data_IF_501558292999
#
_entry.id   IF_501558292999
#
_cell.length_a   1.000
_cell.length_b   1.000
_cell.length_c   1.000
_cell.angle_alpha   90.00
_cell.angle_beta   90.00
_cell.angle_gamma   90.00
#
_symmetry.space_group_name_H-M   'P 1'
#
loop_
_entity.id
_entity.type
_entity.pdbx_description
1 polymer ?
#
# COMPACT_ATOMS: atom_id res chain seq x y z
N UNK A 1 -10.08 -38.62 -51.16
CA UNK A 1 -10.66 -37.99 -50.65
C UNK A 1 -9.03 -36.58 -49.77
N UNK A 2 -8.45 -35.41 -50.34
CA UNK A 2 -7.52 -34.82 -49.80
C UNK A 2 -8.25 -34.19 -48.35
N UNK A 3 -7.58 -34.81 -47.07
CA UNK A 3 -7.97 -34.24 -45.91
C UNK A 3 -7.17 -32.48 -45.70
N UNK A 4 -7.40 -31.77 -45.73
CA UNK A 4 -6.00 -30.52 -45.43
C UNK A 4 -5.59 -30.78 -43.83
N UNK A 5 -5.02 -31.70 -43.67
CA UNK A 5 -3.86 -31.69 -42.38
C UNK A 5 -3.55 -30.49 -41.92
N UNK A 6 -3.93 -29.74 -40.93
CA UNK A 6 -3.48 -28.40 -40.29
C UNK A 6 -2.14 -29.05 -39.86
N UNK A 7 -0.96 -28.02 -40.25
CA UNK A 7 0.15 -29.09 -39.82
C UNK A 7 0.09 -27.98 -38.60
N UNK A 8 0.26 -28.90 -36.78
CA UNK A 8 1.05 -28.33 -35.88
C UNK A 8 2.71 -28.25 -35.95
N UNK A 9 2.83 -27.20 -35.59
CA UNK A 9 4.33 -26.93 -35.18
C UNK A 9 4.97 -27.68 -33.83
N UNK A 10 6.05 -28.34 -33.89
CA UNK A 10 6.28 -29.03 -32.47
C UNK A 10 7.93 -28.95 -32.79
N UNK A 11 8.50 -27.88 -32.01
CA UNK A 11 10.07 -27.69 -31.43
C UNK A 11 10.41 -28.58 -30.66
N UNK A 12 11.22 -29.10 -30.85
CA UNK A 12 12.10 -30.43 -29.87
C UNK A 12 10.87 -31.26 -28.96
N UNK A 13 9.94 -31.48 -29.90
CA UNK A 13 9.03 -32.51 -29.30
C UNK A 13 8.20 -33.28 -30.98
N UNK A 14 7.58 -34.48 -30.70
CA UNK A 14 7.56 -35.45 -31.84
C UNK A 14 5.93 -35.84 -31.46
N UNK A 15 5.36 -34.92 -30.15
CA UNK A 15 4.23 -35.83 -30.03
C UNK A 15 3.75 -33.85 -29.87
N UNK A 16 3.50 -33.24 -30.38
CA UNK A 16 2.94 -31.57 -30.10
C UNK A 16 1.73 -31.99 -29.75
N UNK A 17 1.15 -31.01 -28.97
CA UNK A 17 -0.17 -31.42 -27.86
C UNK A 17 -1.03 -30.76 -29.15
N UNK A 18 -2.33 -31.91 -29.17
CA UNK A 18 -3.32 -31.32 -30.01
C UNK A 18 -4.04 -30.25 -30.21
N UNK A 19 -3.94 -29.60 -28.71
CA UNK A 19 -4.99 -28.69 -29.14
C UNK A 19 -4.22 -27.06 -29.14
N UNK A 20 -2.87 -27.11 -29.98
CA UNK A 20 -1.94 -26.45 -29.45
C UNK A 20 -1.19 -26.35 -31.22
N UNK A 21 -1.44 -25.03 -31.94
CA UNK A 21 -0.92 -25.02 -33.43
C UNK A 21 0.76 -24.89 -33.32
N UNK A 22 1.45 -24.65 -32.22
CA UNK A 22 2.64 -24.34 -31.83
C UNK A 22 2.67 -25.00 -30.23
N UNK A 23 3.92 -25.94 -30.18
CA UNK A 23 4.52 -26.65 -29.00
C UNK A 23 5.73 -26.90 -29.05
N UNK A 24 6.39 -25.98 -27.93
CA UNK A 24 7.46 -25.82 -27.87
C UNK A 24 7.72 -26.52 -26.55
N UNK A 25 8.96 -27.81 -26.10
CA UNK A 25 9.48 -28.37 -25.03
C UNK A 25 10.80 -28.20 -25.23
N UNK A 26 11.49 -27.76 -23.50
CA UNK A 26 12.12 -27.67 -23.49
C UNK A 26 12.80 -27.42 -22.19
N UNK A 27 13.85 -28.14 -21.48
CA UNK A 27 13.82 -27.63 -19.89
C UNK A 27 15.26 -26.91 -19.49
N UNK A 28 16.22 -26.88 -20.34
CA UNK A 28 17.13 -25.96 -20.56
C UNK A 28 17.45 -24.49 -21.18
N UNK A 29 16.35 -23.88 -22.34
CA UNK A 29 16.18 -23.02 -22.75
C UNK A 29 14.59 -22.10 -23.07
N UNK A 30 14.58 -21.13 -23.48
CA UNK A 30 13.18 -20.26 -23.56
C UNK A 30 12.73 -20.38 -24.77
N UNK A 31 11.87 -19.35 -24.87
CA UNK A 31 11.45 -18.38 -26.51
C UNK A 31 11.65 -17.09 -26.32
N UNK A 32 12.94 -16.90 -27.37
CA UNK A 32 12.94 -15.48 -27.79
C UNK A 32 12.16 -14.88 -28.44
N UNK A 33 11.31 -13.82 -28.06
CA UNK A 33 10.21 -12.93 -29.25
C UNK A 33 10.98 -11.90 -29.70
N UNK A 34 10.83 -11.86 -30.96
CA UNK A 34 11.20 -10.25 -31.98
C UNK A 34 11.46 -9.10 -30.41
N UNK A 35 12.51 -8.81 -30.76
CA UNK A 35 13.03 -7.26 -29.85
C UNK A 35 13.53 -6.45 -30.07
N UNK A 36 12.23 -5.34 -29.72
CA UNK A 36 12.79 -4.01 -30.56
C UNK A 36 12.94 -3.03 -29.69
N UNK A 37 13.61 -1.75 -30.19
CA UNK A 37 13.12 -1.19 -29.47
C UNK A 37 11.86 0.14 -29.86
N UNK A 38 11.53 1.43 -29.15
CA UNK A 38 10.74 1.84 -28.96
C UNK A 38 10.17 2.33 -31.15
N UNK A 39 11.45 3.08 -31.21
CA UNK A 39 11.48 2.94 -33.19
C UNK A 39 11.26 1.92 -33.61
N UNK A 40 12.17 1.18 -33.54
CA UNK A 40 12.00 -0.22 -34.53
C UNK A 40 10.51 -0.91 -34.24
N UNK A 41 9.97 -0.86 -33.17
CA UNK A 41 8.18 -1.45 -32.99
C UNK A 41 7.65 0.03 -33.86
N UNK A 42 8.03 0.98 -33.82
CA UNK A 42 6.97 2.38 -34.81
C UNK A 42 7.51 2.54 -36.02
N UNK A 43 8.23 1.56 -36.44
CA UNK A 43 8.95 1.98 -37.84
C UNK A 43 8.50 0.58 -38.34
N UNK A 44 9.18 -0.47 -37.94
CA UNK A 44 8.83 -1.59 -38.90
C UNK A 44 7.47 -2.48 -38.41
N UNK A 45 6.97 -2.74 -37.48
CA UNK A 45 5.31 -3.14 -37.10
C UNK A 45 4.62 -1.91 -37.15
N UNK A 46 4.41 -1.10 -37.31
CA UNK A 46 3.78 0.02 -37.98
C UNK A 46 4.03 -0.44 -39.57
N UNK A 47 3.38 0.17 -40.03
CA UNK A 47 3.63 -0.37 -42.06
C UNK A 47 4.60 0.65 -42.06
N UNK A 48 5.58 -0.18 -43.08
CA UNK A 48 6.70 0.55 -43.23
C UNK A 48 6.93 1.74 -43.77
N UNK A 49 5.52 2.37 -44.22
CA UNK A 49 5.55 3.80 -44.97
C UNK A 49 5.53 4.79 -44.29
N UNK A 50 6.46 5.66 -43.72
CA UNK A 50 6.24 6.73 -43.10
C UNK A 50 5.25 7.86 -43.34
N UNK A 51 4.39 7.64 -44.05
CA UNK A 51 3.03 8.00 -44.42
C UNK A 51 1.92 7.91 -44.25
N UNK A 52 1.97 6.68 -43.49
CA UNK A 52 0.56 5.75 -42.98
C UNK A 52 0.61 5.60 -41.73
N UNK A 53 1.67 5.80 -40.46
CA UNK A 53 1.86 5.59 -39.13
C UNK A 53 0.72 6.32 -38.87
N UNK A 54 0.07 5.66 -38.23
CA UNK A 54 -1.53 6.28 -37.74
C UNK A 54 -1.54 6.75 -36.48
N UNK A 55 -1.70 8.40 -36.15
CA UNK A 55 -1.82 8.68 -34.81
C UNK A 55 -2.32 7.85 -33.66
N UNK A 56 -1.51 7.78 -32.99
CA UNK A 56 -1.94 7.24 -31.53
C UNK A 56 -3.35 6.62 -31.29
N UNK A 57 -3.70 5.44 -31.52
CA UNK A 57 -5.23 5.75 -30.71
C UNK A 57 -5.95 4.75 -32.32
N UNK A 58 -5.52 4.91 -33.23
CA UNK A 58 -5.69 4.66 -34.85
C UNK A 58 -5.61 2.82 -35.03
N UNK A 59 -6.14 2.33 -35.88
CA UNK A 59 -6.07 1.04 -36.08
C UNK A 59 -5.30 0.71 -37.52
N UNK A 60 -3.92 -0.33 -36.78
CA UNK A 60 -3.21 -0.16 -37.87
C UNK A 60 -3.33 -1.43 -39.01
N UNK A 61 -3.80 -1.52 -40.15
CA UNK A 61 -4.80 -2.80 -40.88
C UNK A 61 -3.36 -3.88 -40.73
N UNK A 62 -2.15 -3.71 -40.85
CA UNK A 62 -0.86 -4.27 -41.33
C UNK A 62 -1.00 -5.27 -40.11
N UNK A 63 -0.75 -5.19 -38.52
CA UNK A 63 -0.68 -5.33 -37.54
C UNK A 63 -2.27 -5.98 -36.67
N UNK A 64 -1.92 -7.28 -36.60
CA UNK A 64 -2.43 -8.26 -36.19
C UNK A 64 -2.86 -8.42 -34.49
N UNK A 65 -4.08 -8.13 -33.82
CA UNK A 65 -3.88 -8.01 -32.27
C UNK A 65 -3.47 -9.29 -31.97
N UNK A 66 -2.92 -8.90 -30.73
CA UNK A 66 -2.13 -10.48 -30.20
C UNK A 66 -0.73 -10.19 -30.30
N UNK A 67 -0.49 -9.82 -31.67
CA UNK A 67 1.19 -9.58 -31.81
C UNK A 67 2.18 -9.03 -31.12
N UNK A 68 2.75 -10.24 -30.29
CA UNK A 68 3.77 -9.93 -29.16
C UNK A 68 5.38 -9.41 -29.07
N UNK A 69 6.18 -9.25 -28.36
CA UNK A 69 7.35 -8.45 -28.79
C UNK A 69 7.73 -8.37 -27.43
N UNK A 70 9.16 -8.25 -27.41
CA UNK A 70 10.21 -7.57 -26.26
C UNK A 70 10.09 -6.43 -26.44
N UNK A 71 10.03 -5.01 -25.98
CA UNK A 71 10.78 -4.19 -25.57
C UNK A 71 11.48 -3.36 -25.13
N UNK A 72 12.82 -3.38 -26.17
CA UNK A 72 14.51 -3.05 -25.21
C UNK A 72 14.20 -1.64 -24.94
N UNK A 73 13.85 -0.66 -25.62
CA UNK A 73 13.62 0.55 -24.97
C UNK A 73 13.16 1.02 -23.43
N UNK A 74 11.73 0.00 -23.37
CA UNK A 74 10.95 -0.03 -22.14
C UNK A 74 11.01 -1.15 -21.65
N UNK A 75 12.13 -1.83 -21.70
CA UNK A 75 12.51 -3.25 -20.76
C UNK A 75 11.42 -4.42 -20.77
N UNK A 76 9.82 -4.31 -21.43
CA UNK A 76 8.84 -4.45 -21.30
C UNK A 76 8.13 -5.59 -22.35
N UNK A 77 7.52 -6.69 -21.97
CA UNK A 77 6.69 -7.52 -23.00
C UNK A 77 5.48 -6.58 -23.32
N UNK A 78 5.17 -6.54 -24.37
CA UNK A 78 4.01 -5.55 -25.21
C UNK A 78 3.38 -6.77 -26.48
N UNK A 79 1.77 -6.50 -26.68
CA UNK A 79 1.22 -6.59 -26.99
C UNK A 79 0.10 -6.02 -28.06
N UNK A 80 -0.22 -5.78 -29.19
CA UNK A 80 -1.23 -5.09 -30.15
C UNK A 80 -2.42 -5.77 -29.78
N UNK A 81 -3.43 -4.53 -29.40
CA UNK A 81 -4.67 -4.60 -28.74
C UNK A 81 -5.69 -4.50 -30.13
N UNK A 82 -4.84 -4.07 -31.39
CA UNK A 82 -5.79 -3.39 -32.39
C UNK A 82 -5.62 -2.40 -32.54
N UNK A 83 -5.38 -1.13 -31.65
CA UNK A 83 -5.37 0.25 -31.43
C UNK A 83 -3.90 0.53 -30.79
N UNK A 84 -3.71 -0.11 -30.02
CA UNK A 84 -2.29 0.61 -29.33
C UNK A 84 -1.29 -0.69 -28.97
N UNK A 85 -0.44 -0.17 -28.46
CA UNK A 85 0.61 -1.23 -27.84
C UNK A 85 0.58 -1.26 -26.58
N UNK A 86 0.16 -2.31 -26.39
CA UNK A 86 -0.23 -2.51 -24.83
C UNK A 86 0.96 -3.19 -23.97
N UNK A 87 0.95 -2.58 -22.71
CA UNK A 87 1.68 -3.85 -21.66
C UNK A 87 1.01 -5.45 -21.77
N UNK A 88 2.24 -6.32 -21.58
CA UNK A 88 1.76 -7.80 -21.23
C UNK A 88 2.14 -8.07 -19.61
N UNK A 89 3.00 -7.18 -18.83
CA UNK A 89 3.60 -7.25 -17.85
C UNK A 89 4.72 -6.05 -17.31
N UNK A 90 4.20 -5.89 -16.32
CA UNK A 90 5.45 -4.47 -15.53
C UNK A 90 6.77 -5.56 -15.61
N UNK A 91 8.09 -4.70 -15.79
CA UNK A 91 9.01 -5.72 -15.48
C UNK A 91 9.88 -5.15 -14.64
N UNK A 92 9.95 -4.17 -14.06
CA UNK A 92 9.89 -3.87 -12.89
C UNK A 92 8.24 -3.78 -12.21
N UNK A 93 7.81 -5.11 -11.55
CA UNK A 93 6.62 -4.89 -10.84
C UNK A 93 5.83 -3.48 -10.43
N UNK A 94 5.09 -3.46 -10.68
CA UNK A 94 4.63 -3.00 -9.75
C UNK A 94 4.68 -3.44 -8.26
N UNK A 95 6.07 -3.22 -7.55
CA UNK A 95 6.97 -4.13 -6.85
C UNK A 95 6.27 -3.92 -5.41
N UNK A 96 5.52 -4.77 -4.93
CA UNK A 96 4.72 -4.83 -3.43
C UNK A 96 3.30 -4.65 -4.30
N UNK A 97 2.26 -5.02 -3.68
CA UNK A 97 1.05 -4.95 -3.16
C UNK A 97 1.55 -3.44 -2.27
N UNK A 98 1.64 -2.26 -2.63
CA UNK A 98 2.34 -0.78 -1.83
C UNK A 98 1.70 -1.02 -0.85
N UNK A 99 -0.11 -1.32 -0.58
CA UNK A 99 -0.79 -1.31 0.64
C UNK A 99 -0.14 -2.35 1.46
N UNK A 100 -0.92 -1.80 2.77
CA UNK A 100 -0.30 -2.66 3.42
C UNK A 100 -1.48 -2.89 5.17
N UNK A 101 -1.32 -3.52 6.30
CA UNK A 101 -1.93 -3.24 7.27
C UNK A 101 -0.64 -3.24 8.05
N UNK A 102 -0.66 -2.90 9.32
CA UNK A 102 0.38 -2.56 10.38
C UNK A 102 0.15 -2.38 11.55
N UNK A 103 -0.22 -3.76 12.80
CA UNK A 103 -1.49 -3.22 13.63
C UNK A 103 -0.04 -3.65 14.93
N UNK A 104 0.17 -2.34 15.90
CA UNK A 104 0.86 -2.51 16.65
C UNK A 104 -0.15 -2.46 17.95
N UNK A 105 -0.18 -3.66 18.41
CA UNK A 105 -0.58 -4.13 20.24
C UNK A 105 0.50 -3.51 21.19
N UNK A 106 1.57 -3.32 21.51
CA UNK A 106 1.75 -2.31 22.36
C UNK A 106 3.51 -2.10 22.33
N UNK A 107 4.21 -1.70 23.32
CA UNK A 107 5.86 -1.51 22.65
C UNK A 107 6.77 -2.53 23.56
N UNK A 108 7.96 -2.32 23.99
CA UNK A 108 8.65 -3.05 24.21
C UNK A 108 8.13 -3.98 25.62
N UNK A 109 8.13 -4.98 25.59
CA UNK A 109 8.08 -6.17 26.99
C UNK A 109 6.24 -5.63 27.00
N UNK A 110 5.34 -5.87 25.82
CA UNK A 110 3.92 -5.76 25.94
C UNK A 110 3.47 -4.69 26.72
N UNK A 111 4.23 -3.48 26.80
CA UNK A 111 3.43 -2.30 27.99
C UNK A 111 2.99 -1.41 27.16
N UNK A 112 1.78 -1.67 27.05
CA UNK A 112 0.86 -0.53 26.27
C UNK A 112 1.06 0.78 27.55
N UNK A 113 1.07 2.42 26.13
CA UNK A 113 1.03 3.13 26.67
C UNK A 113 -0.38 3.26 27.67
N UNK A 114 -0.16 4.11 28.47
CA UNK A 114 -1.48 4.34 29.93
C UNK A 114 -0.86 5.81 29.82
N UNK A 115 -2.48 6.70 29.85
CA UNK A 115 -2.31 8.36 30.11
C UNK A 115 -3.54 8.62 31.22
N UNK A 116 -3.09 9.41 32.10
CA UNK A 116 -3.88 10.04 33.24
C UNK A 116 -4.07 11.24 32.66
N UNK A 117 -5.91 11.39 31.88
CA UNK A 117 -6.41 12.26 31.04
C UNK A 117 -7.80 12.77 32.52
N UNK A 118 -7.40 14.02 32.21
CA UNK A 118 -8.42 14.97 33.02
C UNK A 118 -9.39 16.40 32.42
N UNK A 119 -10.02 16.48 32.78
CA UNK A 119 -10.78 17.80 32.12
C UNK A 119 -10.27 18.53 33.15
N UNK A 120 -10.70 20.61 32.50
CA UNK A 120 -10.07 21.32 32.83
C UNK A 120 -11.67 22.45 32.63
N UNK A 121 -12.47 22.52 34.13
CA UNK A 121 -13.13 23.23 33.85
C UNK A 121 -14.56 22.85 32.96
N UNK A 122 -15.07 23.79 32.30
CA UNK A 122 -15.97 22.76 31.13
C UNK A 122 -15.23 22.54 29.77
N UNK A 123 -14.15 21.97 29.85
CA UNK A 123 -13.41 21.71 28.84
C UNK A 123 -12.77 20.43 28.81
N UNK A 124 -12.01 20.51 27.85
CA UNK A 124 -10.52 19.23 27.56
C UNK A 124 -9.29 19.85 28.64
N UNK A 125 -8.82 19.23 29.67
CA UNK A 125 -7.66 19.63 29.77
C UNK A 125 -6.28 19.37 29.04
N UNK A 126 -5.60 19.32 29.95
CA UNK A 126 -3.74 18.95 29.14
C UNK A 126 -3.81 18.20 28.33
N UNK A 127 -3.47 18.24 27.06
CA UNK A 127 -3.34 17.35 26.12
C UNK A 127 -2.01 16.68 26.20
N UNK A 128 -1.37 15.94 25.83
CA UNK A 128 -0.72 14.78 26.36
C UNK A 128 -0.14 13.44 24.70
N UNK A 129 0.72 14.01 24.91
CA UNK A 129 1.44 12.84 23.34
C UNK A 129 1.46 11.10 24.06
N UNK A 130 0.99 10.15 23.37
CA UNK A 130 1.16 9.06 23.37
C UNK A 130 2.43 8.96 22.87
N UNK A 131 3.04 8.09 23.44
CA UNK A 131 4.53 7.53 23.32
C UNK A 131 4.89 6.00 23.50
N UNK A 132 4.82 5.30 22.75
CA UNK A 132 5.31 4.18 22.93
C UNK A 132 6.73 3.60 23.24
N UNK A 133 7.26 2.37 24.46
CA UNK A 133 8.25 2.13 24.43
C UNK A 133 8.83 1.55 23.20
N UNK A 134 10.01 1.18 22.87
CA UNK A 134 10.70 0.82 21.95
C UNK A 134 11.75 -0.42 22.09
N UNK A 135 12.15 -1.67 21.69
CA UNK A 135 10.95 -1.60 20.45
C UNK A 135 9.24 -2.02 20.30
N UNK A 136 8.19 -2.00 19.12
CA UNK A 136 7.63 -1.94 19.09
C UNK A 136 7.52 -3.43 18.92
N UNK A 137 6.04 -3.74 19.86
CA UNK A 137 5.37 -5.41 19.36
C UNK A 137 3.94 -5.56 18.43
N UNK A 138 4.66 -6.01 17.47
CA UNK A 138 3.50 -5.87 15.93
C UNK A 138 2.33 -6.76 16.69
N UNK A 139 1.43 -7.06 15.69
CA UNK A 139 0.29 -7.80 16.05
C UNK A 139 0.80 -9.23 14.38
N UNK A 140 0.31 -10.43 14.62
CA UNK A 140 1.31 -11.12 13.86
C UNK A 140 -0.51 -10.98 12.95
N UNK A 141 0.36 -11.30 11.15
CA UNK A 141 -0.87 -12.17 10.25
C UNK A 141 -2.28 -12.80 10.67
N UNK A 142 -3.06 -12.33 10.52
CA UNK A 142 -3.99 -11.56 9.36
C UNK A 142 -3.37 -9.92 9.12
N UNK A 143 -3.62 -9.65 10.84
CA UNK A 143 -3.90 -7.77 11.40
C UNK A 143 -2.62 -7.20 10.94
N UNK A 144 -1.43 -7.86 10.44
CA UNK A 144 -0.34 -7.41 9.92
C UNK A 144 -0.05 -8.03 8.59
N UNK A 145 0.12 -6.94 7.53
CA UNK A 145 1.15 -7.17 6.65
C UNK A 145 1.77 -6.25 6.16
N UNK A 146 3.02 -6.16 5.60
CA UNK A 146 4.08 -4.58 5.95
C UNK A 146 4.00 -4.45 4.42
N UNK A 147 3.86 -3.39 3.98
CA UNK A 147 4.04 -3.20 2.38
C UNK A 147 5.70 -3.83 2.35
N UNK A 148 5.16 -4.62 0.74
CA UNK A 148 6.47 -5.19 -0.13
C UNK A 148 7.25 -4.54 -0.16
N UNK A 149 7.48 -2.92 -0.21
CA UNK A 149 8.44 -1.98 -0.39
C UNK A 149 9.13 -1.38 0.98
N UNK A 150 8.42 -1.41 1.99
CA UNK A 150 9.52 -1.82 3.03
C UNK A 150 11.25 -2.12 3.52
N UNK A 151 11.35 -0.86 3.36
CA UNK A 151 13.27 -1.09 3.45
C UNK A 151 13.34 -0.86 5.56
N UNK A 152 14.38 -1.71 5.85
CA UNK A 152 15.08 -2.30 5.32
C UNK A 152 14.77 -4.01 4.77
N UNK A 153 13.65 -3.94 6.15
CA UNK A 153 13.09 -4.99 6.06
C UNK A 153 11.71 -5.34 6.82
N UNK A 154 10.37 -6.06 6.83
CA UNK A 154 9.75 -5.52 7.65
C UNK A 154 9.58 -5.64 9.50
N UNK A 155 8.81 -5.35 9.97
CA UNK A 155 8.69 -5.15 11.63
C UNK A 155 9.89 -4.95 12.10
N UNK A 156 10.56 -3.86 11.42
CA UNK A 156 11.41 -3.06 11.87
C UNK A 156 10.45 -1.90 12.63
N UNK A 157 10.95 -1.43 14.00
CA UNK A 157 9.82 0.14 14.60
C UNK A 157 10.16 0.76 13.85
N UNK A 158 11.17 1.18 13.18
CA UNK A 158 11.59 2.67 12.89
C UNK A 158 11.15 2.85 11.37
N UNK A 159 11.14 1.66 10.67
CA UNK A 159 9.31 2.15 9.68
C UNK A 159 8.05 2.22 10.04
N UNK A 160 7.65 2.33 10.96
CA UNK A 160 6.20 3.15 11.46
C UNK A 160 6.39 4.15 12.58
N UNK A 161 7.52 3.97 13.40
CA UNK A 161 7.66 5.02 14.80
C UNK A 161 8.86 5.07 14.94
N UNK A 162 8.89 6.25 15.43
CA UNK A 162 10.63 7.20 15.32
C UNK A 162 10.34 8.01 16.41
N UNK A 163 10.91 8.19 17.48
CA UNK A 163 10.94 9.69 18.17
C UNK A 163 9.74 10.44 18.87
N UNK A 164 9.10 9.50 19.14
CA UNK A 164 7.17 9.62 19.56
C UNK A 164 6.32 10.21 18.00
N UNK A 165 6.95 9.84 16.72
CA UNK A 165 6.30 10.29 15.43
C UNK A 165 6.01 9.17 14.70
N UNK A 166 5.12 9.19 14.28
CA UNK A 166 4.17 8.36 13.27
C UNK A 166 4.67 8.42 12.15
N UNK A 167 5.39 7.28 11.42
CA UNK A 167 5.58 7.62 9.92
C UNK A 167 5.19 6.53 9.09
N UNK A 168 4.24 7.07 7.59
CA UNK A 168 3.70 6.86 6.52
C UNK A 168 4.82 5.62 6.33
N UNK A 169 3.79 4.66 5.27
CA UNK A 169 4.39 4.25 4.51
C UNK A 169 5.79 5.21 3.43
N UNK A 170 6.62 5.08 2.63
CA UNK A 170 7.21 5.88 1.93
C UNK A 170 7.36 5.93 0.41
N UNK A 171 5.85 6.03 0.23
CA UNK A 171 5.33 6.25 -0.96
C UNK A 171 4.83 7.80 -0.86
N UNK A 172 5.01 9.04 -1.92
CA UNK A 172 4.79 10.16 -2.19
C UNK A 172 3.37 10.28 -2.55
N UNK A 173 2.34 10.77 -2.01
CA UNK A 173 0.94 11.08 -2.03
C UNK A 173 0.37 9.71 -2.05
N UNK A 174 0.75 8.76 -0.98
CA UNK A 174 -0.09 7.48 -0.46
C UNK A 174 -0.81 7.63 0.42
N UNK A 175 -2.62 7.65 0.31
CA UNK A 175 -3.27 7.60 1.31
C UNK A 175 -3.64 6.54 2.73
N UNK A 176 -3.47 7.19 3.92
CA UNK A 176 -3.21 6.26 4.77
C UNK A 176 -4.36 6.49 5.51
N UNK A 177 -4.87 4.83 6.26
CA UNK A 177 -6.30 5.23 7.28
C UNK A 177 -4.91 4.75 8.78
N UNK A 178 -5.37 5.92 9.57
CA UNK A 178 -5.18 5.04 10.73
C UNK A 178 -5.96 4.66 12.02
N UNK A 179 -6.08 3.67 12.57
CA UNK A 179 -7.39 3.25 13.37
C UNK A 179 -6.74 3.19 15.12
N UNK A 180 -7.04 4.26 16.27
CA UNK A 180 -6.51 3.94 17.10
C UNK A 180 -7.75 2.87 18.19
N UNK A 181 -7.16 2.09 18.85
CA UNK A 181 -8.56 1.59 20.05
C UNK A 181 -7.79 2.07 21.17
N UNK A 182 -8.65 2.48 22.23
CA UNK A 182 -8.11 2.68 23.02
C UNK A 182 -9.33 2.10 24.38
N UNK A 183 -8.79 1.68 25.41
CA UNK A 183 -9.57 1.55 26.47
C UNK A 183 -9.44 2.60 27.74
N UNK A 184 -11.30 3.13 27.55
CA UNK A 184 -10.65 4.23 28.77
C UNK A 184 -11.92 3.96 29.97
N UNK A 185 -11.14 4.04 31.13
CA UNK A 185 -11.56 3.84 32.43
C UNK A 185 -11.70 4.99 33.26
N UNK A 186 -12.75 5.23 33.74
CA UNK A 186 -13.53 6.00 34.52
C UNK A 186 -13.64 6.04 35.92
N UNK A 187 -14.17 6.79 36.43
CA UNK A 187 -15.27 6.82 38.05
C UNK A 187 -16.27 6.01 37.19
N UNK A 188 -16.58 5.72 38.63
CA UNK A 188 -18.45 5.74 38.41
C UNK A 188 -19.22 6.79 38.53
N UNK A 189 -20.44 6.40 37.60
CA UNK A 189 -21.13 7.25 37.28
C UNK A 189 -20.73 8.90 36.40
N UNK A 190 -19.38 8.52 35.90
CA UNK A 190 -18.63 9.53 34.59
C UNK A 190 -19.03 9.13 33.30
N UNK A 191 -18.90 9.95 32.87
CA UNK A 191 -19.74 10.48 31.70
C UNK A 191 -18.76 11.81 30.89
N UNK A 192 -18.40 11.74 29.61
CA UNK A 192 -17.89 12.56 29.15
C UNK A 192 -17.25 12.61 27.27
N UNK A 193 -16.08 12.72 27.29
CA UNK A 193 -15.43 12.56 25.78
C UNK A 193 -14.06 12.74 26.05
N UNK A 194 -13.51 12.02 25.21
CA UNK A 194 -11.87 11.91 24.71
C UNK A 194 -11.78 12.13 23.29
N UNK A 195 -10.49 13.07 23.00
CA UNK A 195 -10.58 13.77 21.95
C UNK A 195 -9.12 13.09 21.49
N UNK A 196 -9.13 12.37 20.18
CA UNK A 196 -7.95 12.16 20.22
C UNK A 196 -7.79 12.99 18.54
N UNK A 197 -5.97 13.54 18.71
CA UNK A 197 -5.68 14.28 17.73
C UNK A 197 -4.15 13.72 17.59
N UNK A 198 -4.21 13.64 15.72
CA UNK A 198 -2.71 13.14 14.92
C UNK A 198 -2.53 14.84 14.29
N UNK A 199 -1.19 14.82 14.50
CA UNK A 199 -0.46 16.09 13.94
C UNK A 199 0.78 16.07 13.12
N UNK A 200 1.00 16.56 12.10
CA UNK A 200 2.28 16.74 12.02
C UNK A 200 2.89 18.10 12.24
N UNK A 201 4.07 17.93 12.92
CA UNK A 201 4.42 19.26 13.60
C UNK A 201 5.36 20.54 12.25
N UNK A 202 5.71 19.59 11.47
CA UNK A 202 6.42 20.20 10.31
C UNK A 202 5.69 20.86 9.51
N UNK A 203 4.26 20.22 9.12
CA UNK A 203 3.19 20.71 7.82
C UNK A 203 2.40 22.05 8.53
N UNK A 204 2.32 21.53 10.15
CA UNK A 204 1.07 21.98 10.99
C UNK A 204 -0.53 21.29 9.97
N UNK A 205 -0.55 20.24 9.68
CA UNK A 205 -1.23 19.48 9.64
C UNK A 205 -2.10 19.12 10.61
N UNK A 206 -2.80 19.02 10.99
CA UNK A 206 -3.48 18.65 12.14
C UNK A 206 -5.17 18.11 12.18
N UNK A 207 -5.47 16.38 12.40
CA UNK A 207 -6.94 16.33 12.33
C UNK A 207 -7.19 15.39 13.66
N UNK A 208 -8.48 15.98 14.16
CA UNK A 208 -9.39 15.42 15.62
C UNK A 208 -10.60 14.44 15.06
N UNK A 209 -10.44 13.78 16.30
CA UNK A 209 -11.62 12.90 16.39
C UNK A 209 -12.18 12.93 17.73
N UNK A 210 -13.80 12.46 18.04
CA UNK A 210 -13.88 12.83 19.38
C UNK A 210 -14.99 11.78 19.67
N UNK A 211 -14.80 11.18 20.64
CA UNK A 211 -15.48 9.87 20.83
C UNK A 211 -16.10 9.90 22.29
N UNK A 212 -17.31 9.98 22.58
CA UNK A 212 -18.03 9.67 23.49
C UNK A 212 -18.05 8.67 24.75
N UNK A 213 -17.62 9.23 26.32
CA UNK A 213 -17.23 8.03 27.06
C UNK A 213 -18.54 7.63 27.66
N UNK A 214 -19.65 6.52 27.37
CA UNK A 214 -20.87 6.27 28.10
C UNK A 214 -20.58 6.06 29.54
N UNK A 215 -21.48 6.33 30.26
CA UNK A 215 -21.06 6.44 32.16
C UNK A 215 -20.72 5.01 32.39
N UNK A 216 -19.66 5.19 33.23
CA UNK A 216 -18.77 4.31 33.60
C UNK A 216 -19.61 2.88 33.83
N UNK A 217 -19.61 1.68 33.16
CA UNK A 217 -18.89 0.22 33.88
C UNK A 217 -17.89 0.21 34.14
N UNK A 218 -17.40 -0.26 35.45
CA UNK A 218 -15.90 -0.54 35.79
C UNK A 218 -15.15 -1.42 35.17
N UNK A 219 -15.39 -2.29 34.22
CA UNK A 219 -14.74 -2.44 32.94
C UNK A 219 -14.17 -2.08 31.97
N UNK A 220 -14.01 -0.46 32.05
CA UNK A 220 -13.47 -0.22 30.80
C UNK A 220 -14.30 0.49 29.70
N UNK A 221 -14.47 1.61 28.92
CA UNK A 221 -15.02 1.62 27.44
C UNK A 221 -13.91 1.37 26.29
N UNK A 222 -14.58 0.52 25.29
CA UNK A 222 -13.48 0.82 24.18
C UNK A 222 -13.98 1.73 23.07
N UNK A 223 -13.31 2.99 22.99
CA UNK A 223 -13.37 3.97 22.05
C UNK A 223 -12.71 3.64 20.84
N UNK A 224 -12.83 4.05 19.81
CA UNK A 224 -12.06 3.72 18.26
C UNK A 224 -12.26 5.40 17.49
N UNK A 225 -11.16 5.38 17.29
CA UNK A 225 -10.90 6.46 16.24
C UNK A 225 -9.86 6.37 14.97
N UNK A 226 -10.23 6.82 13.56
CA UNK A 226 -10.08 7.00 12.70
C UNK A 226 -9.26 8.36 11.97
N UNK A 227 -8.17 8.19 11.18
CA UNK A 227 -7.26 9.43 10.83
C UNK A 227 -7.56 9.48 10.00
N UNK A 228 -7.13 10.09 8.74
CA UNK A 228 -6.76 9.99 7.70
C UNK A 228 -5.84 11.13 7.46
N UNK A 229 -4.97 9.98 6.54
CA UNK A 229 -3.37 11.01 6.20
C UNK A 229 -3.05 10.74 4.67
N UNK A 230 -2.14 11.91 3.97
CA UNK A 230 -1.68 11.40 2.48
C UNK A 230 0.03 11.94 2.69
N UNK A 231 1.11 10.74 2.30
CA UNK A 231 2.38 11.39 2.46
C UNK A 231 2.38 12.09 1.79
N UNK A 232 3.85 13.03 2.14
CA UNK A 232 4.05 13.97 1.32
C UNK A 232 5.53 14.51 1.97
N UNK A 233 6.31 15.65 1.75
CA UNK A 233 7.74 15.71 1.95
C UNK A 233 7.81 15.99 4.01
N UNK A 234 6.42 16.68 3.92
CA UNK A 234 6.89 17.18 5.39
C UNK A 234 6.08 15.79 6.32
N UNK A 235 5.90 15.11 5.67
CA UNK A 235 5.54 13.64 6.53
C UNK A 235 6.78 12.60 6.41
N UNK A 236 7.57 12.67 5.46
CA UNK A 236 8.39 11.38 4.83
C UNK A 236 9.78 11.24 5.08
N UNK A 237 10.09 12.64 5.37
CA UNK A 237 11.80 13.20 5.04
C UNK A 237 12.47 12.83 6.67
N UNK A 238 13.69 12.33 6.57
CA UNK A 238 14.21 11.60 8.02
C UNK A 238 13.95 12.38 9.62
N UNK A 239 13.36 11.69 10.40
CA UNK A 239 12.98 12.35 11.38
C UNK A 239 11.66 13.23 11.65
N UNK A 240 10.66 13.22 10.52
CA UNK A 240 9.46 13.67 10.18
C UNK A 240 8.43 12.92 10.34
N UNK A 241 7.37 12.88 10.57
CA UNK A 241 6.08 12.34 11.34
C UNK A 241 5.11 12.73 11.93
N UNK A 242 4.02 12.03 12.20
CA UNK A 242 2.80 12.69 12.87
C UNK A 242 2.97 12.47 14.65
N UNK A 243 2.68 13.04 15.06
CA UNK A 243 2.68 12.93 16.54
C UNK A 243 0.57 12.82 17.44
N UNK A 244 0.51 11.60 17.74
CA UNK A 244 -0.56 11.05 18.43
C UNK A 244 -1.12 11.58 19.99
N UNK A 245 -1.82 12.54 19.90
CA UNK A 245 -2.12 13.13 21.57
C UNK A 245 -3.66 12.52 22.00
N UNK A 246 -3.67 12.68 22.88
CA UNK A 246 -5.18 12.06 23.63
C UNK A 246 -5.69 13.49 24.77
N UNK A 247 -6.69 13.79 25.01
CA UNK A 247 -7.30 14.92 25.96
C UNK A 247 -8.57 14.05 26.42
N UNK A 248 -9.18 14.75 27.67
CA UNK A 248 -10.63 14.02 28.07
C UNK A 248 -11.00 15.61 28.97
N UNK A 249 -12.52 15.41 28.70
CA UNK A 249 -12.96 16.47 29.30
C UNK A 249 -13.82 15.92 30.94
N UNK A 250 -13.05 14.27 31.30
CA UNK A 250 -13.16 13.93 32.32
C UNK A 250 -12.12 13.84 32.74
N UNK A 251 -12.37 12.65 34.34
CA UNK A 251 -10.75 11.97 34.83
C UNK A 251 -11.03 10.76 34.36
N UNK A 252 -9.83 10.52 33.78
CA UNK A 252 -9.84 8.80 33.48
C UNK A 252 -8.46 8.14 32.95
N UNK A 253 -8.32 7.13 32.72
CA UNK A 253 -7.12 6.46 32.51
C UNK A 253 -6.94 5.86 31.20
N UNK A 254 -6.71 6.36 29.72
CA UNK A 254 -6.76 5.81 29.24
C UNK A 254 -5.88 5.10 28.23
N UNK A 255 -5.67 4.01 28.03
CA UNK A 255 -4.76 2.96 27.47
C UNK A 255 -4.96 2.44 26.38
N UNK A 256 -3.76 2.58 25.23
CA UNK A 256 -4.18 2.47 23.92
C UNK A 256 -4.11 0.75 23.80
N UNK A 257 -4.94 0.50 23.05
CA UNK A 257 -4.95 -1.32 23.14
C UNK A 257 -4.28 -1.43 21.87
N UNK A 258 -4.50 -0.84 20.71
CA UNK A 258 -3.80 -1.17 19.30
C UNK A 258 -3.62 0.67 18.72
N UNK A 259 -3.02 0.65 17.72
CA UNK A 259 -2.71 1.37 16.43
C UNK A 259 -2.29 0.83 15.41
N UNK A 260 -3.30 1.19 14.91
CA UNK A 260 -3.04 0.22 13.31
C UNK A 260 -3.01 0.99 11.99
N UNK A 261 -2.05 1.40 10.96
CA UNK A 261 -2.18 2.03 9.85
C UNK A 261 -2.10 0.94 8.65
N UNK A 262 -3.20 1.38 7.64
CA UNK A 262 -3.79 0.87 6.63
C UNK A 262 -3.36 1.73 5.68
N UNK A 263 -1.61 1.37 5.14
CA UNK A 263 -1.71 2.02 3.60
C UNK A 263 -2.40 1.58 2.39
N UNK A 264 -3.10 2.39 1.54
CA UNK A 264 -4.27 2.09 0.61
C UNK A 264 -3.05 1.66 -0.91
N UNK A 265 -3.50 1.03 -1.79
CA UNK A 265 -2.95 0.78 -2.93
C UNK A 265 -3.02 2.09 -3.56
N UNK A 266 -1.41 2.17 -3.84
CA UNK A 266 -1.05 3.49 -5.24
C UNK A 266 -0.07 3.00 -6.30
N UNK A 267 -0.83 3.46 -7.65
CA UNK A 267 -0.09 2.92 -8.62
C UNK A 267 1.04 3.82 -9.04
#
# INVERSE_FOLDING_TARGET
MYGILYTQVGINTSSPNGAAVLDIVSNQKGLLIPRLTDTERDTNLADNTTATVPPAGMPNPNLIAGTLIFNTTSNNFQYWDGLLWRQLFVPTSSQAGNDGVVKINSGNADVKPSLNLSGSGSGYGLRQQVIYTTPLVFAASPTTSWPETTVPFPGNTANIYNSGKWRENEIYGQVHVWRLIVNVISGANSSGSVKATFKNPDSGFEINSIQLVPNGSSSGNILTFYFYTIADAASLDPGRGYQLFLEADLTCTAIIDSFTRVSLFKD
#
